data_IF_256774457238
#
_entry.id   IF_256774457238
#
_cell.length_a   1.000
_cell.length_b   1.000
_cell.length_c   1.000
_cell.angle_alpha   90.00
_cell.angle_beta   90.00
_cell.angle_gamma   90.00
#
_symmetry.space_group_name_H-M   'P 1'
#
loop_
_entity.id
_entity.type
_entity.pdbx_description
1 polymer ?
#
# COMPACT_ATOMS: atom_id res chain seq x y z
N UNK A 1 -39.00 -3.40 35.81
CA UNK A 1 -39.97 -2.64 35.13
C UNK A 1 -39.32 -1.32 34.27
N UNK A 2 -39.05 -1.87 33.31
CA UNK A 2 -38.47 -0.61 31.87
C UNK A 2 -40.21 0.02 31.77
N UNK A 3 -39.92 1.69 31.96
CA UNK A 3 -41.55 2.79 31.22
C UNK A 3 -40.75 2.75 29.59
N UNK A 4 -42.13 2.10 28.88
CA UNK A 4 -42.16 1.68 27.56
C UNK A 4 -41.79 3.17 27.08
N UNK A 5 -41.85 4.19 27.70
CA UNK A 5 -40.84 5.66 26.86
C UNK A 5 -39.43 5.66 26.83
N UNK A 6 -38.68 4.98 27.60
CA UNK A 6 -37.33 4.78 27.66
C UNK A 6 -36.74 3.95 26.55
N UNK A 7 -37.48 3.13 26.03
CA UNK A 7 -37.54 2.05 25.24
C UNK A 7 -37.39 2.39 23.67
N UNK A 8 -38.39 3.65 23.58
CA UNK A 8 -38.83 4.12 22.34
C UNK A 8 -37.81 5.45 22.31
N UNK A 9 -37.27 6.14 23.07
CA UNK A 9 -36.36 6.86 23.11
C UNK A 9 -34.88 6.23 22.85
N UNK A 10 -34.28 5.41 23.50
CA UNK A 10 -33.24 4.60 22.99
C UNK A 10 -33.17 4.17 21.75
N UNK A 11 -34.71 3.09 21.17
CA UNK A 11 -35.13 2.89 19.69
C UNK A 11 -35.03 4.37 18.83
N UNK A 12 -35.09 5.36 18.87
CA UNK A 12 -34.84 6.41 17.96
C UNK A 12 -33.74 6.81 18.06
N UNK A 13 -32.68 7.12 19.37
CA UNK A 13 -31.41 7.14 19.18
C UNK A 13 -30.36 6.39 18.45
N UNK A 14 -30.68 5.08 18.73
CA UNK A 14 -29.63 4.12 17.78
C UNK A 14 -30.41 3.88 16.33
N UNK A 15 -31.95 4.23 16.40
CA UNK A 15 -31.97 4.93 14.57
C UNK A 15 -31.78 5.85 13.97
N UNK A 16 -31.00 7.30 14.58
CA UNK A 16 -30.79 8.16 14.29
C UNK A 16 -28.93 8.21 14.05
N UNK A 17 -28.37 7.22 14.94
CA UNK A 17 -27.16 6.73 14.94
C UNK A 17 -26.75 5.76 13.81
N UNK A 18 -27.52 4.86 13.23
CA UNK A 18 -27.14 3.89 12.54
C UNK A 18 -27.89 4.71 10.92
N UNK A 19 -28.52 5.95 11.12
CA UNK A 19 -28.95 6.22 9.85
C UNK A 19 -28.08 7.44 9.38
N UNK A 20 -27.72 7.96 10.74
CA UNK A 20 -26.83 8.89 10.57
C UNK A 20 -24.86 8.14 9.93
N UNK A 21 -24.83 7.13 10.29
CA UNK A 21 -23.75 6.14 9.50
C UNK A 21 -24.07 6.28 8.08
N UNK A 22 -25.24 5.08 8.14
CA UNK A 22 -25.37 5.34 6.70
C UNK A 22 -25.70 6.13 5.09
N UNK A 23 -26.33 6.95 6.05
CA UNK A 23 -25.87 8.10 4.82
C UNK A 23 -24.07 9.21 5.17
N UNK A 24 -23.48 8.83 6.08
CA UNK A 24 -22.11 9.53 6.08
C UNK A 24 -21.80 8.95 4.74
N UNK A 25 -21.90 7.47 4.51
CA UNK A 25 -21.36 6.88 4.05
C UNK A 25 -21.29 7.07 1.77
N UNK A 26 -22.78 8.24 1.72
CA UNK A 26 -23.14 8.66 0.54
C UNK A 26 -21.80 9.88 0.43
N UNK A 27 -20.77 10.03 -0.12
CA UNK A 27 -20.16 10.93 -0.27
C UNK A 27 -20.37 12.94 -0.02
N UNK A 28 -19.07 12.93 0.48
CA UNK A 28 -18.88 14.08 0.86
C UNK A 28 -18.69 15.25 2.61
N UNK A 29 -18.41 14.17 3.37
CA UNK A 29 -18.14 14.32 4.84
C UNK A 29 -16.88 14.68 5.13
N UNK A 30 -16.76 15.39 6.09
CA UNK A 30 -15.06 16.02 6.57
C UNK A 30 -14.15 14.47 6.89
N UNK A 31 -14.76 13.35 7.00
CA UNK A 31 -14.14 12.28 7.34
C UNK A 31 -13.97 11.33 6.14
N UNK A 32 -13.93 11.70 4.94
CA UNK A 32 -13.23 10.78 3.50
C UNK A 32 -12.05 10.73 3.66
N UNK A 33 -10.73 11.34 4.02
CA UNK A 33 -9.74 11.39 4.16
C UNK A 33 -9.41 10.33 4.69
N UNK A 34 -9.94 9.50 5.87
CA UNK A 34 -9.31 8.95 6.33
C UNK A 34 -10.07 7.40 6.37
N UNK A 35 -10.96 7.70 5.81
CA UNK A 35 -11.80 6.35 5.04
C UNK A 35 -11.30 5.82 4.19
N UNK A 36 -10.41 6.46 3.23
CA UNK A 36 -9.44 6.48 2.16
C UNK A 36 -8.05 5.36 1.99
N UNK A 37 -7.71 5.75 3.25
CA UNK A 37 -6.24 5.17 4.11
C UNK A 37 -6.28 3.76 4.05
N UNK A 38 -7.81 3.40 4.56
CA UNK A 38 -7.99 1.90 4.46
C UNK A 38 -8.43 1.15 3.69
N UNK A 39 -9.20 1.79 2.34
CA UNK A 39 -9.61 0.69 1.54
C UNK A 39 -8.36 0.08 0.81
N UNK A 40 -8.66 -0.45 -0.25
CA UNK A 40 -7.65 -0.96 -0.95
C UNK A 40 -7.35 0.57 -2.06
N UNK A 41 -6.14 0.98 -2.96
CA UNK A 41 -5.95 1.43 -3.23
C UNK A 41 -6.65 1.75 -4.99
N UNK A 42 -7.17 2.56 -5.10
CA UNK A 42 -7.73 2.83 -6.77
C UNK A 42 -7.13 3.12 -7.50
N UNK A 43 -5.88 2.61 -8.59
CA UNK A 43 -5.14 3.59 -8.86
C UNK A 43 -5.76 4.59 -10.19
N UNK A 44 -6.81 4.35 -10.80
CA UNK A 44 -7.81 5.19 -11.65
C UNK A 44 -7.99 6.54 -10.72
N UNK A 45 -8.41 6.63 -9.56
CA UNK A 45 -8.83 7.68 -9.07
C UNK A 45 -7.64 8.56 -8.94
N UNK A 46 -6.24 7.88 -8.40
CA UNK A 46 -5.41 9.11 -8.21
C UNK A 46 -4.49 9.74 -9.40
N UNK A 47 -4.53 10.91 -9.37
CA UNK A 47 -4.08 11.66 -10.59
C UNK A 47 -2.36 11.21 -10.62
N UNK A 48 -2.04 11.26 -11.91
CA UNK A 48 -0.73 10.68 -11.84
C UNK A 48 0.67 11.67 -11.58
N UNK A 49 0.31 13.13 -11.47
CA UNK A 49 1.43 14.14 -10.37
C UNK A 49 1.33 13.75 -8.98
N UNK A 50 0.24 12.35 -8.22
CA UNK A 50 0.63 12.14 -6.62
C UNK A 50 1.13 10.83 -6.84
N UNK A 51 1.48 9.93 -8.07
CA UNK A 51 1.74 8.89 -8.14
C UNK A 51 3.27 8.93 -8.72
N UNK A 52 4.31 8.32 -7.76
CA UNK A 52 5.76 7.66 -7.95
C UNK A 52 5.68 6.60 -8.39
N UNK A 53 6.08 6.28 -9.24
CA UNK A 53 6.88 4.97 -9.48
C UNK A 53 8.48 4.80 -9.88
N UNK A 54 8.93 3.88 -9.09
CA UNK A 54 10.17 3.55 -9.32
C UNK A 54 10.30 2.27 -9.15
N UNK A 55 11.64 1.95 -10.75
CA UNK A 55 11.95 0.24 -10.82
C UNK A 55 13.14 0.47 -10.76
N UNK A 56 13.92 -0.88 -10.47
CA UNK A 56 15.11 -1.19 -9.82
C UNK A 56 15.53 -2.76 -10.60
N UNK A 57 16.31 -2.68 -11.10
CA UNK A 57 16.65 -4.39 -11.85
C UNK A 57 16.64 -5.29 -10.30
N UNK A 58 16.48 -6.67 -9.82
CA UNK A 58 16.89 -7.38 -9.41
C UNK A 58 17.56 -8.59 -9.64
N UNK A 59 18.52 -9.52 -9.14
CA UNK A 59 19.23 -10.66 -9.53
C UNK A 59 19.44 -11.40 -8.02
N UNK A 60 18.38 -13.13 -8.30
CA UNK A 60 18.80 -14.09 -7.33
C UNK A 60 20.56 -13.97 -7.03
N UNK A 61 20.34 -14.30 -6.01
CA UNK A 61 21.74 -14.36 -5.56
C UNK A 61 21.88 -15.97 -4.73
N UNK A 62 20.73 -16.57 -4.41
CA UNK A 62 20.79 -17.75 -3.04
C UNK A 62 19.40 -17.75 -3.40
N UNK A 63 18.76 -19.26 -3.39
CA UNK A 63 17.75 -19.93 -3.32
C UNK A 63 17.54 -21.03 -1.83
N UNK A 64 17.47 -20.33 -0.66
CA UNK A 64 17.14 -21.33 0.20
C UNK A 64 15.86 -22.25 0.46
N UNK A 65 15.62 -23.13 -0.44
CA UNK A 65 14.20 -23.60 0.00
C UNK A 65 13.14 -22.74 -0.87
N UNK A 66 12.19 -22.28 -0.19
CA UNK A 66 11.15 -21.58 -0.47
C UNK A 66 11.23 -19.97 -0.87
N UNK A 67 12.50 -19.53 -0.06
CA UNK A 67 12.71 -18.29 0.20
C UNK A 67 13.89 -18.05 -0.35
N UNK A 68 13.74 -16.90 -1.79
CA UNK A 68 15.11 -16.35 -2.89
C UNK A 68 15.93 -15.04 -1.84
N UNK A 69 16.55 -15.21 -1.73
CA UNK A 69 17.78 -13.68 -1.72
C UNK A 69 18.01 -13.25 -2.67
N UNK A 70 17.73 -11.59 -3.11
CA UNK A 70 18.10 -11.53 -4.45
C UNK A 70 18.64 -10.00 -3.47
N UNK A 71 19.42 -9.62 -4.58
CA UNK A 71 20.12 -8.24 -4.87
C UNK A 71 19.12 -7.05 -5.47
N UNK A 72 19.62 -5.93 -4.59
CA UNK A 72 17.92 -4.90 -4.58
C UNK A 72 19.05 -3.85 -5.04
N UNK A 73 20.06 -3.78 -5.45
CA UNK A 73 20.88 -2.39 -5.67
C UNK A 73 20.10 -0.90 -6.08
N UNK A 74 20.15 -0.05 -4.91
CA UNK A 74 19.46 1.58 -5.12
C UNK A 74 18.07 1.20 -4.31
N UNK A 75 17.51 0.00 -3.66
CA UNK A 75 16.11 0.25 -2.99
C UNK A 75 16.58 1.28 -2.07
N UNK A 76 17.64 1.82 -1.41
CA UNK A 76 17.17 2.47 -0.24
C UNK A 76 17.00 4.32 -0.71
N UNK A 77 17.29 4.51 -2.10
CA UNK A 77 17.30 5.77 -3.14
C UNK A 77 16.07 5.98 -3.04
N UNK A 78 14.87 4.52 -3.22
CA UNK A 78 13.40 4.51 -3.10
C UNK A 78 12.60 5.11 -1.76
N UNK A 79 13.06 3.91 -0.95
CA UNK A 79 12.67 3.93 0.34
C UNK A 79 13.34 5.34 1.13
N UNK A 80 14.20 5.77 0.97
CA UNK A 80 14.64 6.93 1.67
C UNK A 80 13.95 8.49 0.79
N UNK A 81 13.33 8.01 -0.06
CA UNK A 81 12.71 9.27 -0.52
C UNK A 81 11.56 10.22 0.12
N UNK A 82 12.09 11.48 0.11
CA UNK A 82 11.17 12.28 1.50
C UNK A 82 9.22 11.79 1.42
N UNK A 83 9.07 12.06 -0.13
CA UNK A 83 7.66 11.69 -0.40
C UNK A 83 6.83 10.50 0.06
N UNK A 84 7.87 9.33 0.18
CA UNK A 84 7.38 7.93 0.30
C UNK A 84 7.28 7.87 2.15
N UNK A 85 6.08 8.09 2.25
CA UNK A 85 5.63 8.29 3.73
C UNK A 85 5.52 6.68 4.44
N UNK A 86 5.07 5.72 3.71
CA UNK A 86 5.03 4.05 4.20
C UNK A 86 6.32 3.44 3.95
N UNK A 87 7.60 3.73 3.48
CA UNK A 87 8.33 3.03 2.89
C UNK A 87 9.01 2.25 4.18
N UNK A 88 8.84 2.50 5.22
CA UNK A 88 9.41 1.48 6.35
C UNK A 88 8.36 0.05 6.54
N UNK A 89 7.23 0.01 5.88
CA UNK A 89 6.40 -0.98 5.56
C UNK A 89 6.83 -1.62 4.37
N UNK A 90 7.01 -1.13 3.57
CA UNK A 90 7.65 -1.78 1.96
C UNK A 90 8.84 -2.32 2.00
N UNK A 91 10.05 -2.09 3.28
CA UNK A 91 11.00 -2.23 3.65
C UNK A 91 11.16 -3.72 4.51
N UNK A 92 9.62 -3.65 5.32
CA UNK A 92 9.62 -5.21 6.07
C UNK A 92 8.71 -5.69 5.24
N UNK A 93 8.06 -5.63 4.56
CA UNK A 93 7.13 -6.45 3.40
C UNK A 93 8.37 -6.85 2.47
N UNK A 94 9.34 -6.46 2.17
CA UNK A 94 10.45 -6.53 0.79
C UNK A 94 11.18 -7.05 2.04
N UNK A 95 11.74 -7.68 3.02
CA UNK A 95 12.50 -8.22 4.26
C UNK A 95 13.77 -7.34 3.84
N UNK A 96 13.76 -6.00 3.66
CA UNK A 96 15.09 -5.38 3.13
C UNK A 96 15.93 -5.82 3.72
N UNK A 97 17.24 -6.12 3.81
CA UNK A 97 18.51 -5.53 4.34
C UNK A 97 19.13 -4.68 4.06
N UNK A 98 19.59 -3.34 4.72
CA UNK A 98 20.37 -2.09 3.93
C UNK A 98 21.74 -2.30 4.17
N UNK A 99 22.54 -3.54 5.04
CA UNK A 99 23.83 -3.52 4.71
C UNK A 99 24.24 -4.41 3.71
N UNK A 100 23.59 -5.25 3.28
CA UNK A 100 23.77 -6.23 2.02
C UNK A 100 23.26 -5.73 0.44
N UNK A 101 22.31 -4.61 0.77
CA UNK A 101 21.09 -4.27 -0.19
C UNK A 101 20.76 -5.41 -0.67
N UNK A 102 20.19 -6.36 0.13
CA UNK A 102 19.14 -7.74 -0.47
C UNK A 102 17.73 -7.46 0.30
N UNK A 103 17.01 -8.19 -0.68
CA UNK A 103 15.68 -8.78 -0.48
C UNK A 103 15.56 -10.10 -0.01
N UNK A 104 14.84 -10.82 0.85
CA UNK A 104 13.98 -11.87 0.88
C UNK A 104 12.71 -12.23 0.79
N UNK A 105 12.31 -12.47 -0.02
CA UNK A 105 11.16 -12.87 -0.41
C UNK A 105 10.38 -14.52 -1.02
N UNK A 106 9.27 -14.14 -1.03
CA UNK A 106 9.08 -15.90 -1.66
C UNK A 106 9.21 -16.48 -3.04
N UNK A 107 10.49 -17.47 -3.37
CA UNK A 107 10.75 -17.97 -4.76
C UNK A 107 9.76 -18.24 -5.88
N UNK A 108 8.30 -18.76 -5.25
CA UNK A 108 6.83 -18.21 -6.47
C UNK A 108 6.16 -17.05 -6.50
N UNK A 109 7.28 -15.81 -5.72
CA UNK A 109 7.22 -14.09 -5.92
C UNK A 109 7.80 -14.06 -7.45
N UNK A 110 8.83 -14.92 -7.98
CA UNK A 110 10.10 -14.45 -8.37
C UNK A 110 10.07 -14.88 -9.92
N UNK A 111 9.54 -14.58 -10.88
CA UNK A 111 9.39 -15.44 -12.04
C UNK A 111 10.85 -15.80 -12.68
N UNK A 112 11.98 -15.17 -12.89
CA UNK A 112 13.11 -15.38 -13.61
C UNK A 112 14.34 -14.88 -12.72
N UNK A 113 15.61 -15.21 -12.44
CA UNK A 113 16.79 -14.99 -11.90
C UNK A 113 17.03 -13.29 -12.06
N UNK A 114 16.99 -12.97 -12.99
CA UNK A 114 17.27 -11.50 -13.50
C UNK A 114 15.32 -10.80 -13.73
N UNK A 115 14.98 -10.24 -12.34
CA UNK A 115 13.39 -9.43 -12.13
C UNK A 115 14.15 -7.81 -12.29
N UNK A 116 12.55 -6.95 -12.28
CA UNK A 116 12.58 -6.05 -12.33
C UNK A 116 11.52 -5.66 -11.00
N UNK A 117 11.56 -5.57 -9.25
CA UNK A 117 11.49 -4.76 -8.59
C UNK A 117 10.85 -3.33 -9.07
N UNK A 118 9.29 -3.54 -9.19
CA UNK A 118 8.58 -1.85 -9.39
C UNK A 118 8.24 -1.77 -7.89
N UNK A 119 8.18 -0.20 -7.69
CA UNK A 119 7.71 0.11 -6.59
C UNK A 119 6.57 1.47 -6.77
N UNK A 120 5.83 1.34 -5.98
CA UNK A 120 4.09 2.57 -6.70
C UNK A 120 3.93 3.27 -5.39
N UNK A 121 4.23 4.52 -5.30
CA UNK A 121 3.61 4.99 -4.12
C UNK A 121 2.66 6.44 -4.33
N UNK A 122 1.92 6.60 -3.32
CA UNK A 122 0.85 7.71 -3.68
C UNK A 122 1.61 8.86 -2.66
N UNK A 123 2.09 10.20 -2.70
CA UNK A 123 2.37 11.14 -2.15
C UNK A 123 1.34 11.95 -1.08
N UNK A 124 1.47 12.13 -0.11
CA UNK A 124 0.65 12.67 1.31
C UNK A 124 0.06 13.67 0.87
N UNK A 125 0.08 14.55 -0.08
CA UNK A 125 -0.70 15.42 -0.58
C UNK A 125 -1.52 15.31 -1.57
N UNK A 126 -2.04 13.35 -2.01
CA UNK A 126 -2.75 13.47 -2.74
C UNK A 126 -4.30 13.11 -2.43
N UNK A 127 -5.83 14.00 -2.58
CA UNK A 127 -6.63 13.52 -2.22
C UNK A 127 -7.14 12.43 -1.87
N UNK A 128 -6.78 11.27 -3.18
CA UNK A 128 -7.17 10.12 -3.30
C UNK A 128 -6.14 9.21 -3.05
N UNK A 129 -6.44 8.56 -2.00
CA UNK A 129 -5.69 7.65 -1.17
C UNK A 129 -4.28 8.04 -1.18
N UNK A 130 -3.72 8.65 0.09
CA UNK A 130 -3.13 9.11 0.09
C UNK A 130 -1.85 8.08 1.01
N UNK A 131 -0.56 8.15 0.96
CA UNK A 131 -0.07 7.60 1.55
C UNK A 131 -0.03 5.71 1.01
N UNK A 132 -0.72 5.59 0.29
CA UNK A 132 -1.09 4.07 -0.57
C UNK A 132 0.12 3.70 -1.04
N UNK A 133 0.66 2.22 -1.04
CA UNK A 133 1.66 1.89 -1.52
C UNK A 133 1.54 0.27 -2.02
N UNK A 134 1.98 -0.16 -3.44
CA UNK A 134 2.62 -1.47 -3.76
C UNK A 134 3.79 -1.94 -4.22
N UNK A 135 4.21 -3.08 -4.57
CA UNK A 135 5.12 -3.14 -4.96
C UNK A 135 4.56 -4.92 -6.04
N UNK A 136 5.76 -4.90 -7.19
CA UNK A 136 5.25 -5.87 -8.13
C UNK A 136 6.86 -6.45 -8.63
N UNK A 137 7.03 -7.68 -9.27
CA UNK A 137 7.89 -8.18 -9.80
C UNK A 137 7.59 -9.04 -11.04
N UNK A 138 8.39 -7.95 -11.97
CA UNK A 138 8.06 -8.48 -13.54
C UNK A 138 9.64 -9.01 -14.38
N UNK A 139 9.76 -9.95 -15.19
CA UNK A 139 10.94 -10.65 -15.89
C UNK A 139 11.68 -9.50 -15.98
N UNK A 140 12.89 -9.33 -16.45
CA UNK A 140 13.68 -7.96 -16.93
C UNK A 140 14.23 -8.59 -18.15
N UNK A 141 13.85 -8.48 -19.17
CA UNK A 141 15.06 -8.64 -20.16
C UNK A 141 15.76 -7.22 -20.24
N UNK A 142 17.12 -7.17 -20.44
CA UNK A 142 17.70 -6.43 -20.73
C UNK A 142 17.91 -5.70 -22.25
N UNK A 143 17.19 -6.29 -23.04
CA UNK A 143 16.64 -5.52 -24.69
C UNK A 143 15.41 -4.86 -24.43
N UNK A 144 14.58 -4.36 -23.41
CA UNK A 144 13.93 -3.38 -23.36
C UNK A 144 14.33 -1.93 -23.02
N UNK A 145 13.58 -0.73 -23.38
CA UNK A 145 13.99 0.15 -22.92
C UNK A 145 13.72 0.64 -21.93
#
# INVERSE_FOLDING_TARGET
MVKKNHVIFFAVTVGLVIFGFYYSMDNNTLFTPISKQFSPVNWDEVKPRFTVINSIPIVVLEENGFECTMQANNLDKILDHEEFERSGEAESALKYERDTHTINLSCSEIPEEKSRLTIKYVTRDSPEHPEKWEYYIESYDETSP
#
